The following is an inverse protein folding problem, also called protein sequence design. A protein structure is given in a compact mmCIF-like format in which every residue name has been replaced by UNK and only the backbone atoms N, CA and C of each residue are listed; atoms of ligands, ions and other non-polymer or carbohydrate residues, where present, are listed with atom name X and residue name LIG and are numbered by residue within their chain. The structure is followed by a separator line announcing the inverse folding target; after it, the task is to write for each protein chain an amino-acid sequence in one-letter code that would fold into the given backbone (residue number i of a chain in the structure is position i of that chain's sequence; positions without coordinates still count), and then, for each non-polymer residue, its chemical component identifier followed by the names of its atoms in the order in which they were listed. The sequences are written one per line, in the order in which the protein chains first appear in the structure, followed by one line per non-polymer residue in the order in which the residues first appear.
data_IF_636933644530
#
_entry.id   IF_636933644530
#
_cell.length_a   1.000
_cell.length_b   1.000
_cell.length_c   1.000
_cell.angle_alpha   90.00
_cell.angle_beta   90.00
_cell.angle_gamma   90.00
#
_symmetry.space_group_name_H-M   'P 1'
#
loop_
_entity.id
_entity.type
_entity.pdbx_description
1 polymer ?
#
# COMPACT_ATOMS: atom_id res chain seq x y z
N UNK A 1 5.72 -10.12 -25.04
CA UNK A 1 6.43 -8.98 -24.62
C UNK A 1 6.85 -8.81 -23.20
N UNK A 2 7.52 -8.91 -22.70
CA UNK A 2 7.92 -9.00 -21.15
C UNK A 2 8.43 -7.63 -20.47
N UNK A 3 7.54 -6.53 -20.03
CA UNK A 3 7.30 -5.42 -19.40
C UNK A 3 8.22 -5.23 -17.96
N UNK A 4 9.31 -5.93 -17.76
CA UNK A 4 9.96 -6.10 -16.14
C UNK A 4 9.71 -4.17 -15.90
N UNK A 5 8.73 -3.40 -15.19
CA UNK A 5 9.40 -2.33 -14.67
C UNK A 5 9.81 -2.97 -13.31
N UNK A 6 11.03 -2.14 -13.81
CA UNK A 6 12.04 -2.48 -12.30
C UNK A 6 11.79 -0.76 -11.58
N UNK A 7 11.02 -0.77 -10.19
CA UNK A 7 11.07 0.95 -9.67
C UNK A 7 12.14 0.69 -8.97
N UNK A 8 13.21 0.87 -9.14
CA UNK A 8 14.42 0.81 -8.54
C UNK A 8 14.40 2.21 -7.11
N UNK A 9 13.85 1.79 -5.68
CA UNK A 9 14.28 3.15 -5.26
C UNK A 9 14.86 2.30 -3.92
N UNK A 10 15.98 2.47 -4.08
CA UNK A 10 17.17 2.21 -2.80
C UNK A 10 17.50 3.19 -2.66
N UNK A 11 17.13 4.17 -1.16
CA UNK A 11 17.34 5.04 -0.33
C UNK A 11 17.43 4.31 0.85
N UNK A 12 18.90 4.52 1.71
CA UNK A 12 19.13 3.96 3.41
C UNK A 12 18.13 5.01 4.33
N UNK A 13 17.18 5.30 4.60
CA UNK A 13 15.96 5.96 5.45
C UNK A 13 15.03 4.77 5.46
N UNK A 14 15.66 3.79 6.55
CA UNK A 14 15.41 2.53 7.12
C UNK A 14 13.73 2.42 8.01
N UNK A 15 13.43 3.81 7.84
CA UNK A 15 11.96 4.13 9.08
C UNK A 15 10.72 4.53 7.68
N UNK A 16 10.81 4.78 6.70
CA UNK A 16 9.43 5.25 6.10
C UNK A 16 9.46 4.82 5.06
N UNK A 17 9.35 2.96 5.02
CA UNK A 17 8.67 2.59 3.67
C UNK A 17 7.56 2.98 3.53
N UNK A 18 7.33 3.36 1.95
CA UNK A 18 6.06 3.50 1.15
C UNK A 18 5.65 2.53 0.35
N UNK A 19 4.01 2.15 0.35
CA UNK A 19 3.75 0.86 -0.51
C UNK A 19 2.31 1.84 -1.25
N UNK A 20 2.54 1.52 -2.76
CA UNK A 20 1.86 1.84 -4.01
C UNK A 20 0.37 1.05 -3.31
N UNK A 21 -0.68 1.74 -4.04
CA UNK A 21 -1.72 0.65 -3.89
C UNK A 21 -2.07 -0.12 -4.91
N UNK A 22 -1.35 -0.17 -6.23
CA UNK A 22 -0.93 -1.58 -7.07
C UNK A 22 -0.20 -2.51 -6.14
N UNK A 23 0.89 -2.86 -5.49
CA UNK A 23 1.39 -3.44 -4.25
C UNK A 23 0.19 -3.66 -3.45
N UNK A 24 -0.50 -2.99 -2.35
CA UNK A 24 -1.88 -3.82 -1.94
C UNK A 24 -2.74 -4.45 -2.93
N UNK A 25 -3.11 -3.91 -3.89
CA UNK A 25 -3.90 -4.72 -4.58
C UNK A 25 -3.60 -6.24 -4.89
N UNK A 26 -2.20 -6.34 -5.06
CA UNK A 26 -1.59 -7.87 -5.23
C UNK A 26 -1.91 -7.72 -3.90
N UNK A 27 -0.98 -7.14 -2.63
CA UNK A 27 -1.05 -8.41 -1.27
C UNK A 27 -2.23 -8.60 -0.91
N UNK A 28 -3.75 -7.95 -0.84
CA UNK A 28 -4.92 -7.91 -0.14
C UNK A 28 -5.94 -8.68 -1.11
N UNK A 29 -5.52 -8.83 -2.82
CA UNK A 29 -6.31 -9.28 -4.27
C UNK A 29 -7.41 -8.77 -3.80
N UNK A 30 -7.63 -7.84 -3.96
CA UNK A 30 -8.45 -6.76 -4.15
C UNK A 30 -8.51 -5.42 -5.33
N UNK A 31 -9.94 -5.30 -5.61
CA UNK A 31 -9.25 -4.05 -6.58
C UNK A 31 -9.01 -2.93 -5.67
N UNK A 32 -8.72 -1.27 -6.86
CA UNK A 32 -8.43 -0.47 -6.67
C UNK A 32 -8.93 0.42 -5.05
N UNK A 33 -10.15 0.33 -5.79
CA UNK A 33 -11.67 0.95 -4.86
C UNK A 33 -11.56 0.42 -3.65
N UNK A 34 -11.38 -1.65 -3.68
CA UNK A 34 -11.15 -2.13 -2.12
C UNK A 34 -10.04 -1.58 -1.33
N UNK A 35 -8.62 -1.22 -1.74
CA UNK A 35 -7.63 -0.62 -1.59
C UNK A 35 -8.23 0.62 -0.55
N UNK A 36 -9.20 1.50 -1.50
CA UNK A 36 -9.71 2.78 -0.94
C UNK A 36 -10.28 2.60 -0.49
N UNK A 37 -11.18 2.13 -0.16
CA UNK A 37 -11.75 1.81 1.27
C UNK A 37 -11.69 0.77 2.51
N UNK A 38 -10.45 0.11 2.44
CA UNK A 38 -10.03 -0.52 3.31
C UNK A 38 -9.19 0.60 3.68
N UNK A 39 -8.29 1.30 3.22
CA UNK A 39 -7.37 2.88 3.20
C UNK A 39 -8.26 3.21 4.44
N UNK A 40 -9.26 3.94 3.29
CA UNK A 40 -10.66 5.13 4.74
C UNK A 40 -10.61 4.33 5.80
N UNK A 41 -11.30 2.66 5.61
CA UNK A 41 -11.80 2.46 7.17
C UNK A 41 -10.48 2.43 7.85
N UNK A 42 -9.76 1.64 7.61
CA UNK A 42 -8.04 1.75 8.43
C UNK A 42 -7.64 2.80 9.08
N UNK A 43 -7.78 4.27 8.43
CA UNK A 43 -7.42 5.31 8.76
C UNK A 43 -6.18 5.20 8.32
N UNK A 44 -5.39 4.43 7.29
CA UNK A 44 -4.05 4.84 6.76
C UNK A 44 -3.50 6.22 6.32
N UNK A 45 -2.69 6.41 6.34
CA UNK A 45 -1.94 7.77 6.47
C UNK A 45 -1.76 7.57 4.32
N UNK A 46 -2.64 8.20 3.58
CA UNK A 46 -2.73 8.65 2.26
C UNK A 46 -1.39 9.86 1.65
N UNK A 47 -0.13 9.38 1.37
CA UNK A 47 0.49 10.80 1.06
C UNK A 47 0.45 10.81 -0.74
N UNK A 48 0.31 12.30 -1.20
CA UNK A 48 0.13 12.31 -2.87
C UNK A 48 1.28 12.91 -3.37
N UNK A 49 1.94 12.27 -3.47
CA UNK A 49 3.12 12.79 -4.19
C UNK A 49 2.62 13.57 -5.74
N UNK A 50 2.46 14.90 -5.31
CA UNK A 50 1.94 16.15 -6.14
C UNK A 50 3.20 16.36 -7.01
N UNK A 51 3.52 15.26 -7.82
CA UNK A 51 4.65 15.30 -8.92
C UNK A 51 4.17 16.34 -10.71
N UNK A 52 3.81 17.15 -10.73
CA UNK A 52 3.24 18.37 -11.22
C UNK A 52 3.68 17.77 -12.84
N UNK A 53 3.74 16.99 -13.27
CA UNK A 53 4.25 16.42 -14.86
C UNK A 53 3.50 14.86 -15.18
N UNK A 54 3.77 14.07 -14.43
CA UNK A 54 2.72 12.75 -14.87
C UNK A 54 2.28 12.03 -13.54
N UNK A 55 0.96 11.58 -13.58
CA UNK A 55 0.33 11.12 -12.52
C UNK A 55 0.59 11.11 -11.28
N UNK A 56 -0.50 11.94 -10.39
CA UNK A 56 -0.68 11.92 -9.06
C UNK A 56 -0.62 9.81 -8.70
N UNK A 57 0.44 9.86 -7.90
CA UNK A 57 1.16 8.37 -7.61
C UNK A 57 0.63 8.65 -6.13
N UNK A 58 -0.25 7.94 -5.52
CA UNK A 58 -0.81 7.65 -3.90
C UNK A 58 -0.11 6.49 -3.13
N UNK A 59 1.06 7.02 -2.05
CA UNK A 59 1.58 5.76 -1.54
C UNK A 59 0.94 5.57 -0.23
N UNK A 60 0.93 4.70 0.67
CA UNK A 60 0.67 4.43 1.92
C UNK A 60 1.90 4.06 2.81
N UNK A 61 1.78 4.46 4.61
CA UNK A 61 2.88 4.24 4.70
C UNK A 61 2.76 2.37 5.41
N UNK A 62 3.82 1.65 5.00
CA UNK A 62 4.18 0.22 5.11
C UNK A 62 3.59 0.27 6.59
N UNK A 63 4.08 0.48 7.50
CA UNK A 63 3.65 0.33 9.13
C UNK A 63 2.37 0.32 9.46
N UNK A 64 1.46 1.50 9.16
CA UNK A 64 0.22 1.74 9.01
C UNK A 64 -0.03 0.15 8.23
N UNK A 65 -0.22 -0.31 7.17
CA UNK A 65 -0.74 -1.24 6.48
C UNK A 65 -0.55 -2.71 6.76
N UNK A 66 0.94 -2.63 7.96
CA UNK A 66 1.30 -4.22 8.63
C UNK A 66 0.86 -3.83 9.71
N UNK A 67 0.21 -3.03 10.52
CA UNK A 67 -0.85 -2.78 11.88
C UNK A 67 -2.18 -3.09 11.59
N UNK A 68 -2.42 -2.38 10.40
CA UNK A 68 -3.87 -3.11 10.29
C UNK A 68 -4.19 -5.06 9.82
N UNK A 69 -2.54 -5.08 8.76
CA UNK A 69 -2.78 -6.50 8.48
C UNK A 69 -3.26 -7.39 9.87
N UNK A 70 -2.11 -6.93 10.48
CA UNK A 70 -2.08 -7.35 12.05
C UNK A 70 -3.25 -7.76 13.14
N UNK A 71 -4.01 -6.65 12.82
CA UNK A 71 -5.18 -6.46 13.91
C UNK A 71 -6.58 -7.01 13.20
N UNK A 72 -7.06 -6.26 11.79
CA UNK A 72 -7.85 -6.60 11.16
C UNK A 72 -7.73 -8.43 10.46
N UNK A 73 -6.74 -8.49 9.56
CA UNK A 73 -6.35 -9.60 9.01
C UNK A 73 -5.97 -11.65 9.74
N UNK A 74 -5.23 -10.57 10.75
CA UNK A 74 -5.06 -11.77 11.68
C UNK A 74 -6.22 -12.85 12.22
N UNK A 75 -7.43 -11.70 12.72
CA UNK A 75 -8.57 -12.22 13.85
C UNK A 75 -9.49 -12.93 12.24
N UNK A 76 -9.32 -12.89 11.02
CA UNK A 76 -9.87 -13.26 10.16
C UNK A 76 -9.19 -15.47 10.28
N UNK A 77 -7.89 -15.31 10.85
CA UNK A 77 -7.51 -16.26 10.48
C UNK A 77 -7.37 -17.69 11.75
N UNK A 78 -7.55 -15.92 13.00
CA UNK A 78 -8.15 -17.29 14.29
C UNK A 78 -9.11 -18.05 14.39
N UNK A 79 -9.82 -18.05 13.84
CA UNK A 79 -11.38 -18.77 13.86
C UNK A 79 -11.41 -19.88 13.44
N UNK A 80 -10.45 -20.85 13.35
CA UNK A 80 -10.44 -22.06 12.76
C UNK A 80 -9.97 -23.20 13.58
#
# INVERSE_FOLDING_TARGET
MKTKRVVKSRSPRADRQFVSPRQLMVRWRCSRSGVDQISAHAGLTRQNEKNALRSNSVSYMLSEVIAYEQTCMKRALAQV
#
